data_IF_255544864966
#
_entry.id   IF_255544864966
#
_cell.length_a   1.000
_cell.length_b   1.000
_cell.length_c   1.000
_cell.angle_alpha   90.00
_cell.angle_beta   90.00
_cell.angle_gamma   90.00
#
_symmetry.space_group_name_H-M   'P 1'
#
loop_
_entity.id
_entity.type
_entity.pdbx_description
1 polymer ?
#
# COMPACT_ATOMS: atom_id res chain seq x y z
N UNK A 1 4.11 13.05 -17.84
CA UNK A 1 5.15 12.56 -16.69
C UNK A 1 5.69 11.31 -17.31
N UNK A 2 6.80 11.01 -16.73
CA UNK A 2 7.92 10.05 -16.95
C UNK A 2 7.04 8.47 -16.76
N UNK A 3 7.28 7.50 -17.87
CA UNK A 3 6.97 6.30 -17.17
C UNK A 3 8.70 5.40 -17.57
N UNK A 4 8.75 4.77 -16.70
CA UNK A 4 9.91 3.43 -16.66
C UNK A 4 9.35 2.27 -15.94
N UNK A 5 10.15 1.17 -16.77
CA UNK A 5 9.32 -0.13 -16.77
C UNK A 5 10.47 -0.95 -16.73
N UNK A 6 10.57 -1.91 -16.07
CA UNK A 6 11.05 -2.97 -15.97
C UNK A 6 10.68 -4.41 -15.83
N UNK A 7 11.26 -5.18 -16.80
CA UNK A 7 10.80 -6.39 -17.44
C UNK A 7 10.90 -7.55 -16.51
N UNK A 8 12.14 -7.19 -15.61
CA UNK A 8 12.57 -8.41 -14.55
C UNK A 8 12.50 -7.66 -12.81
N UNK A 9 13.24 -8.22 -11.96
CA UNK A 9 12.95 -7.59 -10.44
C UNK A 9 13.70 -6.18 -10.20
N UNK A 10 13.34 -5.53 -9.14
CA UNK A 10 13.83 -4.39 -8.78
C UNK A 10 14.85 -4.48 -7.35
N UNK A 11 16.15 -4.23 -7.11
CA UNK A 11 16.52 -4.50 -5.84
C UNK A 11 15.84 -3.24 -4.48
N UNK A 12 16.23 -3.25 -3.35
CA UNK A 12 15.99 -2.35 -2.08
C UNK A 12 15.52 -1.30 -2.67
N UNK A 13 14.72 -0.40 -1.86
CA UNK A 13 14.43 0.40 -2.33
C UNK A 13 13.72 1.44 -3.58
N UNK A 14 13.22 0.26 -4.44
CA UNK A 14 13.04 0.87 -5.75
C UNK A 14 11.92 1.94 -5.68
N UNK A 15 11.64 2.99 -6.08
CA UNK A 15 10.79 4.00 -6.21
C UNK A 15 11.17 4.88 -4.89
N UNK A 16 12.07 4.65 -4.21
CA UNK A 16 12.10 5.66 -3.71
C UNK A 16 12.25 7.29 -3.38
N UNK A 17 11.29 7.87 -2.42
CA UNK A 17 10.91 8.95 -2.45
C UNK A 17 10.28 9.67 -3.90
N UNK A 18 9.89 8.79 -4.88
CA UNK A 18 9.19 8.93 -6.14
C UNK A 18 8.12 9.86 -6.11
N UNK A 19 8.11 11.02 -6.93
CA UNK A 19 7.39 12.19 -6.52
C UNK A 19 6.36 12.53 -7.97
N UNK A 20 6.24 11.64 -8.55
CA UNK A 20 5.47 11.84 -9.93
C UNK A 20 6.13 10.51 -10.96
N UNK A 21 5.20 10.52 -11.65
CA UNK A 21 5.32 9.75 -13.13
C UNK A 21 4.75 8.01 -13.14
N UNK A 22 5.08 7.15 -13.47
CA UNK A 22 4.91 6.26 -13.42
C UNK A 22 6.14 5.24 -13.55
N UNK A 23 6.53 3.56 -12.52
CA UNK A 23 7.42 2.68 -11.95
C UNK A 23 6.30 1.41 -12.41
N UNK A 24 6.85 0.53 -13.59
CA UNK A 24 6.47 -0.76 -13.47
C UNK A 24 7.45 -1.63 -13.16
N UNK A 25 7.17 -2.77 -12.05
CA UNK A 25 8.41 -3.75 -11.97
C UNK A 25 7.49 -4.70 -12.11
N UNK A 26 7.68 -5.67 -13.32
CA UNK A 26 7.38 -6.94 -13.71
C UNK A 26 7.72 -8.46 -12.78
N UNK A 27 9.11 -7.92 -12.00
CA UNK A 27 9.12 -9.01 -11.23
C UNK A 27 9.22 -8.96 -9.64
N UNK A 28 10.00 -9.17 -8.48
CA UNK A 28 9.81 -8.95 -7.33
C UNK A 28 10.59 -7.37 -6.90
N UNK A 29 9.77 -7.14 -6.01
CA UNK A 29 10.98 -5.66 -5.53
C UNK A 29 11.63 -5.97 -4.19
N UNK A 30 12.56 -5.54 -3.90
CA UNK A 30 13.17 -5.54 -2.27
C UNK A 30 12.72 -4.57 -1.47
N UNK A 31 13.32 -4.60 -0.58
CA UNK A 31 12.60 -3.87 0.73
C UNK A 31 12.88 -2.24 0.65
N UNK A 32 11.58 -1.85 2.03
CA UNK A 32 11.64 -0.17 1.27
C UNK A 32 11.54 0.20 0.34
N UNK A 33 10.82 -0.14 -0.75
CA UNK A 33 10.34 -0.19 -2.58
C UNK A 33 9.35 0.90 -1.63
N UNK A 34 9.46 2.04 -2.55
CA UNK A 34 8.31 3.28 -2.41
C UNK A 34 8.52 4.57 -1.21
N UNK A 35 9.65 3.79 -0.24
CA UNK A 35 10.23 3.98 0.78
C UNK A 35 10.78 5.25 1.41
N UNK A 36 11.08 5.85 2.51
CA UNK A 36 12.29 6.75 2.62
C UNK A 36 14.07 6.44 1.98
N UNK A 37 15.05 7.21 2.36
CA UNK A 37 16.24 6.61 1.96
C UNK A 37 16.22 6.81 3.61
N UNK A 38 17.48 5.87 4.21
CA UNK A 38 18.06 6.26 5.63
C UNK A 38 18.13 8.07 5.93
N UNK A 39 17.85 8.08 6.88
CA UNK A 39 17.93 9.51 7.50
C UNK A 39 16.83 10.59 7.01
N UNK A 40 16.06 10.02 5.85
CA UNK A 40 15.19 10.80 5.20
C UNK A 40 13.75 10.91 6.31
N UNK A 41 12.75 11.81 6.27
CA UNK A 41 11.51 12.14 6.58
C UNK A 41 10.29 11.82 6.04
N UNK A 42 10.73 11.70 4.55
CA UNK A 42 9.74 11.62 3.35
C UNK A 42 10.19 10.44 2.99
N UNK A 43 8.98 9.46 2.33
CA UNK A 43 9.48 8.68 1.06
C UNK A 43 8.50 8.55 0.07
N UNK A 44 7.72 7.90 -1.05
CA UNK A 44 7.22 8.14 -1.81
C UNK A 44 5.93 9.27 -2.06
N UNK A 45 6.58 10.27 -2.63
CA UNK A 45 5.81 11.84 -2.60
C UNK A 45 4.80 11.74 -3.74
N UNK A 46 4.64 11.11 -4.73
CA UNK A 46 3.50 10.71 -5.38
C UNK A 46 3.89 10.18 -6.84
N UNK A 47 2.90 9.52 -7.52
CA UNK A 47 2.84 8.88 -8.83
C UNK A 47 2.49 7.37 -8.76
N UNK A 48 2.81 6.88 -9.75
CA UNK A 48 2.32 5.29 -9.54
C UNK A 48 3.21 4.61 -9.68
N UNK A 49 3.41 3.10 -8.28
CA UNK A 49 4.31 2.22 -8.50
C UNK A 49 3.27 1.02 -8.53
N UNK A 50 4.03 -0.25 -9.36
CA UNK A 50 3.36 -1.01 -10.17
C UNK A 50 4.06 -2.34 -10.25
N UNK A 51 3.92 -3.21 -8.81
CA UNK A 51 4.88 -4.70 -9.02
C UNK A 51 4.46 -5.47 -9.24
N UNK A 52 4.50 -6.56 -10.50
CA UNK A 52 3.95 -7.90 -10.70
C UNK A 52 3.66 -9.09 -9.90
N UNK A 53 5.78 -8.54 -9.10
CA UNK A 53 5.65 -9.38 -7.89
C UNK A 53 5.14 -9.50 -6.47
N UNK A 54 5.90 -9.77 -5.86
CA UNK A 54 6.27 -9.56 -4.59
C UNK A 54 7.33 -8.60 -3.75
N UNK A 55 6.76 -7.99 -2.85
CA UNK A 55 7.94 -7.07 -2.10
C UNK A 55 8.47 -7.14 -0.45
N UNK A 56 9.42 -6.87 -0.49
CA UNK A 56 9.96 -6.61 0.77
C UNK A 56 9.33 -6.49 1.93
N UNK A 57 10.26 -6.29 2.98
CA UNK A 57 9.78 -5.77 4.05
C UNK A 57 9.62 -4.10 3.68
N UNK A 58 8.73 -3.46 4.67
CA UNK A 58 8.60 -1.94 4.66
C UNK A 58 8.07 -1.25 3.75
N UNK A 59 7.47 -2.37 2.59
CA UNK A 59 6.70 -1.11 1.86
C UNK A 59 6.08 0.10 1.70
N UNK A 60 6.38 1.13 1.00
CA UNK A 60 5.11 1.74 1.40
C UNK A 60 6.22 3.01 2.62
N UNK A 61 7.22 2.70 3.06
CA UNK A 61 7.67 3.15 4.59
C UNK A 61 7.65 4.66 4.59
N UNK A 62 7.05 5.56 5.15
CA UNK A 62 6.67 7.43 5.34
C UNK A 62 6.33 7.82 4.04
N UNK A 63 5.56 7.00 3.22
CA UNK A 63 4.98 7.04 1.77
C UNK A 63 3.93 8.30 2.44
N UNK A 64 3.89 9.87 1.44
CA UNK A 64 3.10 10.82 1.68
C UNK A 64 2.35 10.81 0.56
N UNK A 65 2.09 10.49 -0.26
CA UNK A 65 1.45 10.47 -1.22
C UNK A 65 1.83 9.30 -2.25
N UNK A 66 0.79 9.04 -3.46
CA UNK A 66 0.93 8.19 -4.72
C UNK A 66 -0.23 6.53 -4.43
N UNK A 67 0.23 5.58 -5.19
CA UNK A 67 -0.87 4.80 -5.14
C UNK A 67 0.44 3.84 -5.64
N UNK A 68 0.51 2.80 -4.71
CA UNK A 68 1.59 1.61 -4.70
C UNK A 68 0.61 0.21 -4.81
N UNK A 69 1.13 -0.63 -6.43
CA UNK A 69 0.34 -1.99 -5.85
C UNK A 69 0.98 -2.77 -6.10
N UNK A 70 0.55 -3.88 -5.71
CA UNK A 70 1.71 -4.99 -5.60
C UNK A 70 0.95 -6.51 -5.80
N UNK A 71 1.07 -6.93 -6.89
CA UNK A 71 0.29 -8.08 -7.44
C UNK A 71 0.55 -9.51 -6.38
N UNK A 72 1.59 -9.36 -5.84
CA UNK A 72 2.36 -10.36 -5.01
C UNK A 72 2.22 -10.38 -3.81
N UNK A 73 3.10 -11.10 -3.16
CA UNK A 73 2.94 -10.73 -1.09
C UNK A 73 3.76 -9.69 -1.08
N UNK A 74 3.24 -8.76 -0.03
CA UNK A 74 4.62 -7.91 1.02
C UNK A 74 5.15 -8.54 2.30
N UNK A 75 6.60 -8.18 2.81
CA UNK A 75 6.53 -8.65 4.22
C UNK A 75 6.61 -7.25 5.02
N UNK A 76 6.95 -7.74 5.91
CA UNK A 76 6.77 -6.87 7.43
C UNK A 76 6.26 -5.73 7.31
N UNK A 77 5.63 -5.40 8.00
CA UNK A 77 5.52 -3.87 8.01
C UNK A 77 5.31 -2.50 7.12
N UNK A 78 4.67 -3.02 6.04
CA UNK A 78 3.59 -2.56 5.15
C UNK A 78 3.23 -1.19 5.52
N UNK A 79 3.58 -0.33 4.79
CA UNK A 79 3.21 1.02 5.00
C UNK A 79 3.65 1.57 6.28
N UNK A 80 5.18 0.96 7.14
CA UNK A 80 5.27 1.46 8.13
C UNK A 80 5.59 2.97 8.45
N UNK A 81 5.62 3.76 9.25
CA UNK A 81 5.37 5.51 9.50
C UNK A 81 4.61 6.24 7.97
N UNK A 82 3.59 5.50 7.73
CA UNK A 82 2.90 6.50 6.18
C UNK A 82 2.10 7.62 6.54
N UNK A 83 2.57 8.42 5.94
CA UNK A 83 1.96 9.68 6.36
C UNK A 83 0.84 10.31 5.37
N UNK A 84 0.50 9.12 4.36
CA UNK A 84 -0.67 9.50 3.63
C UNK A 84 -0.40 8.38 2.13
N UNK A 85 -1.59 8.91 1.47
CA UNK A 85 -1.23 7.59 0.14
C UNK A 85 -2.02 6.70 0.27
N UNK A 86 -2.20 5.66 -0.33
CA UNK A 86 -2.61 4.15 -0.95
C UNK A 86 -2.04 3.28 -1.38
N UNK A 87 -1.81 2.33 -0.41
CA UNK A 87 -0.90 1.09 -1.20
C UNK A 87 -1.89 -0.29 -1.00
N UNK A 88 -2.15 -0.86 -2.02
CA UNK A 88 -3.12 -2.04 -1.95
C UNK A 88 -2.34 -3.55 -2.91
N UNK A 89 -2.66 -4.49 -2.13
CA UNK A 89 -1.47 -5.76 -2.14
C UNK A 89 -3.03 -6.95 -2.24
N UNK A 90 -2.08 -7.41 -3.04
CA UNK A 90 -2.94 -8.85 -3.55
C UNK A 90 -2.76 -10.06 -2.49
N UNK A 91 -1.83 -10.50 -2.93
CA UNK A 91 -1.31 -11.50 -1.71
C UNK A 91 -1.32 -11.31 -0.18
N UNK A 92 -0.86 -12.19 0.22
CA UNK A 92 -0.68 -11.95 1.49
C UNK A 92 0.68 -10.82 1.92
N UNK A 93 0.12 -10.91 3.50
CA UNK A 93 1.09 -9.45 4.02
C UNK A 93 1.31 -9.82 5.44
N UNK A 94 3.16 -9.70 5.41
CA UNK A 94 3.58 -9.64 6.79
C UNK A 94 2.55 -9.36 7.67
N UNK A 95 3.42 -9.19 9.03
CA UNK A 95 2.84 -9.14 10.55
C UNK A 95 3.38 -7.26 10.52
N UNK A 96 2.13 -6.91 11.19
CA UNK A 96 2.12 -5.27 11.80
C UNK A 96 1.96 -4.24 10.13
N UNK A 97 0.98 -4.49 9.43
CA UNK A 97 1.02 -3.59 8.56
C UNK A 97 0.15 -2.36 8.93
N UNK A 98 0.81 -0.95 8.80
CA UNK A 98 0.29 -0.23 9.27
C UNK A 98 0.84 0.43 10.26
N UNK A 99 1.99 0.29 10.95
CA UNK A 99 2.39 0.10 11.93
C UNK A 99 3.46 2.04 12.14
N UNK A 100 2.75 2.43 13.25
CA UNK A 100 2.89 4.17 13.19
C UNK A 100 2.54 4.50 12.22
N UNK A 101 1.46 4.24 11.23
CA UNK A 101 0.80 5.08 9.96
C UNK A 101 -0.32 6.17 10.39
N UNK A 102 0.18 7.25 10.32
CA UNK A 102 -0.81 8.27 10.44
C UNK A 102 -2.00 8.74 9.87
N UNK A 103 -2.05 8.46 8.09
CA UNK A 103 -2.89 8.41 7.41
C UNK A 103 -3.07 7.61 6.54
N UNK A 104 -3.62 7.84 5.44
CA UNK A 104 -3.79 6.80 4.19
C UNK A 104 -4.44 5.50 4.41
N UNK A 105 -4.72 4.82 2.97
CA UNK A 105 -5.37 3.59 3.10
C UNK A 105 -4.70 2.14 2.92
N UNK A 106 -4.52 1.21 3.19
CA UNK A 106 -3.90 0.13 3.26
C UNK A 106 -5.34 -1.03 2.55
N UNK A 107 -5.00 -1.45 1.41
CA UNK A 107 -6.07 -1.94 0.47
C UNK A 107 -5.43 -3.56 0.69
N UNK A 108 -5.89 -3.98 1.51
CA UNK A 108 -5.45 -6.00 1.73
C UNK A 108 -6.29 -7.29 1.30
N UNK A 109 -5.76 -7.20 0.24
CA UNK A 109 -7.06 -8.14 -0.70
C UNK A 109 -7.01 -9.99 0.05
N UNK A 110 -5.89 -10.44 0.66
CA UNK A 110 -5.92 -11.50 1.39
C UNK A 110 -6.64 -11.58 2.46
N UNK A 111 -7.26 -12.91 3.03
CA UNK A 111 -7.88 -12.98 4.43
C UNK A 111 -6.68 -12.85 6.00
N UNK A 112 -5.35 -12.90 5.44
CA UNK A 112 -4.33 -12.93 6.58
C UNK A 112 -3.76 -12.02 6.97
N UNK A 113 -3.77 -10.34 6.97
CA UNK A 113 -3.52 -9.35 7.96
C UNK A 113 -4.45 -9.54 8.69
N UNK A 114 -4.09 -9.69 9.87
CA UNK A 114 -5.03 -9.41 11.22
C UNK A 114 -3.93 -8.07 11.79
N UNK A 115 -4.94 -6.99 11.59
CA UNK A 115 -4.57 -5.97 11.98
C UNK A 115 -3.83 -5.56 13.24
N UNK A 116 -2.98 -4.70 13.34
CA UNK A 116 -2.26 -4.92 15.00
C UNK A 116 -3.16 -4.04 15.90
N UNK A 117 -2.34 -4.77 17.43
CA UNK A 117 -3.30 -3.74 18.23
C UNK A 117 -3.91 -2.77 18.57
N UNK A 118 -3.59 -1.48 17.51
CA UNK A 118 -3.36 0.05 17.29
C UNK A 118 -4.21 -0.22 16.03
N UNK A 119 -5.07 -1.19 15.75
CA UNK A 119 -6.31 -0.65 14.72
C UNK A 119 -7.62 -1.56 15.13
N UNK A 120 -8.75 -0.65 15.24
CA UNK A 120 -10.21 -1.13 15.69
C UNK A 120 -11.42 -1.01 14.36
N UNK A 121 -11.93 -1.86 14.11
CA UNK A 121 -12.92 -2.51 12.94
C UNK A 121 -13.66 -1.25 13.25
N UNK A 122 -14.22 -0.32 12.25
CA UNK A 122 -14.92 0.15 12.04
C UNK A 122 -16.46 0.05 11.53
N UNK A 123 -17.49 0.33 11.85
CA UNK A 123 -19.30 -0.27 11.45
C UNK A 123 -19.82 0.64 10.52
N UNK A 124 -18.94 1.99 10.45
CA UNK A 124 -19.55 3.37 9.76
C UNK A 124 -19.56 2.73 7.76
N UNK A 125 -20.96 3.26 7.42
CA UNK A 125 -20.74 2.94 5.72
C UNK A 125 -19.63 3.59 4.87
N UNK A 126 -19.14 2.90 4.13
CA UNK A 126 -17.95 3.72 3.57
C UNK A 126 -18.60 3.14 2.25
N UNK A 127 -19.67 2.98 1.85
CA UNK A 127 -19.74 2.13 0.03
C UNK A 127 -19.78 2.99 -0.62
N UNK A 128 -19.83 4.76 -0.61
CA UNK A 128 -19.04 5.20 -1.82
C UNK A 128 -17.95 5.16 -1.93
N UNK A 129 -16.95 5.21 -1.13
CA UNK A 129 -15.57 5.82 -0.85
C UNK A 129 -15.52 4.60 -1.15
N UNK A 130 -15.36 3.45 -0.67
CA UNK A 130 -15.40 2.11 -1.12
C UNK A 130 -15.61 1.90 -2.86
N UNK A 131 -16.53 2.01 -3.70
CA UNK A 131 -16.43 2.48 -4.63
C UNK A 131 -16.22 2.84 -6.01
N UNK A 132 -15.71 4.52 -5.41
CA UNK A 132 -14.40 4.92 -5.48
C UNK A 132 -13.13 4.27 -5.54
N UNK A 133 -13.02 4.00 -4.34
CA UNK A 133 -11.46 3.50 -4.47
C UNK A 133 -11.36 1.88 -5.44
N UNK A 134 -12.04 1.06 -5.42
CA UNK A 134 -12.36 0.09 -6.04
C UNK A 134 -12.41 0.20 -7.69
N UNK A 135 -13.05 1.50 -7.74
CA UNK A 135 -12.74 2.03 -9.21
C UNK A 135 -11.53 2.52 -9.85
N UNK A 136 -11.02 3.41 -8.91
CA UNK A 136 -9.66 3.71 -9.22
C UNK A 136 -8.48 2.63 -9.13
N UNK A 137 -8.42 1.18 -8.42
CA UNK A 137 -8.15 0.08 -8.37
C UNK A 137 -8.17 -0.36 -9.55
N UNK A 138 -9.45 -0.41 -9.79
CA UNK A 138 -9.27 -1.88 -10.94
C UNK A 138 -8.98 -1.30 -12.28
N UNK A 139 -8.56 -0.16 -12.73
CA UNK A 139 -8.03 0.67 -13.68
C UNK A 139 -6.87 -0.26 -13.85
N UNK A 140 -6.58 -0.56 -13.17
CA UNK A 140 -4.59 -0.68 -12.69
C UNK A 140 -4.74 -2.56 -13.56
N UNK A 141 -5.87 -3.37 -13.48
CA UNK A 141 -6.23 -4.70 -14.09
C UNK A 141 -5.47 -5.77 -12.58
N UNK A 142 -5.39 -6.83 -13.32
CA UNK A 142 -5.23 -7.75 -12.54
C UNK A 142 -5.85 -8.40 -11.30
N UNK A 143 -5.43 -8.84 -10.33
CA UNK A 143 -6.08 -8.87 -8.87
C UNK A 143 -6.96 -7.96 -8.53
N UNK A 144 -6.78 -6.46 -8.80
CA UNK A 144 -7.34 -5.36 -8.32
C UNK A 144 -8.52 -5.18 -9.07
N UNK A 145 -8.72 -5.88 -10.01
CA UNK A 145 -10.19 -5.73 -11.19
C UNK A 145 -11.39 -6.32 -10.51
N UNK A 146 -11.56 -7.22 -9.43
CA UNK A 146 -12.02 -7.85 -9.09
C UNK A 146 -12.91 -7.41 -7.54
N UNK A 147 -12.12 -6.19 -7.43
CA UNK A 147 -12.26 -5.51 -5.65
C UNK A 147 -13.64 -5.13 -5.80
N UNK A 148 -13.99 -4.50 -7.07
CA UNK A 148 -15.74 -3.50 -7.39
C UNK A 148 -16.10 -4.65 -7.64
N UNK A 149 -17.35 -3.81 -5.78
CA UNK A 149 -18.88 -5.00 -6.31
C UNK A 149 -18.82 -6.08 -4.75
N UNK A 150 -17.62 -6.48 -4.11
CA UNK A 150 -17.41 -6.61 -2.89
C UNK A 150 -17.28 -5.97 -2.04
N UNK A 151 -17.81 -6.35 -0.59
CA UNK A 151 -17.78 -5.59 0.69
C UNK A 151 -16.44 -5.49 1.02
N UNK A 152 -15.87 -4.19 1.58
CA UNK A 152 -14.63 -3.72 2.55
C UNK A 152 -14.81 -3.86 3.83
N UNK A 153 -14.24 -4.45 5.26
CA UNK A 153 -13.81 -3.96 6.40
C UNK A 153 -13.14 -3.17 6.81
N UNK A 154 -13.59 -2.30 7.16
CA UNK A 154 -11.94 -0.99 7.75
C UNK A 154 -12.49 -1.60 9.12
N UNK A 155 -10.96 -0.96 9.02
CA UNK A 155 -9.83 -0.73 10.47
C UNK A 155 -9.60 0.34 10.80
N UNK A 156 -10.09 1.33 11.60
CA UNK A 156 -9.18 2.68 11.32
C UNK A 156 -7.98 2.26 12.69
N UNK A 157 -6.88 3.22 12.51
CA UNK A 157 -5.09 2.72 13.23
C UNK A 157 -4.85 3.97 12.44
N UNK A 158 -3.02 4.31 13.40
CA UNK A 158 -2.86 3.38 13.84
C UNK A 158 -2.67 4.13 15.26
N UNK A 159 -3.74 4.02 16.41
CA UNK A 159 -4.13 4.47 18.03
C UNK A 159 -2.74 5.00 18.40
N UNK A 160 -1.46 4.69 18.35
CA UNK A 160 -0.16 5.07 18.86
C UNK A 160 0.23 6.03 18.54
N UNK A 161 -0.74 6.67 17.16
CA UNK A 161 -0.02 8.10 16.86
C UNK A 161 -1.35 8.58 16.34
N UNK A 162 -2.86 8.96 15.79
CA UNK A 162 -3.53 9.63 15.74
C UNK A 162 -4.55 9.16 15.03
N UNK A 163 -4.55 7.97 15.03
CA UNK A 163 -5.69 7.06 14.69
C UNK A 163 -6.53 7.53 13.30
N UNK A 164 -5.92 8.25 12.09
CA UNK A 164 -6.53 8.29 11.24
C UNK A 164 -5.98 7.62 9.41
N UNK A 165 -5.20 6.96 9.56
CA UNK A 165 -4.99 5.57 9.25
C UNK A 165 -6.15 4.68 8.73
N UNK A 166 -6.06 4.09 7.43
CA UNK A 166 -6.93 2.78 7.62
C UNK A 166 -6.31 1.56 6.37
N UNK A 167 -6.70 0.28 7.42
CA UNK A 167 -6.95 -1.32 6.54
C UNK A 167 -7.83 -1.46 5.92
N UNK A 168 -8.18 -1.93 4.70
CA UNK A 168 -9.23 -2.17 4.09
C UNK A 168 -9.05 -3.43 3.65
N UNK A 169 -9.68 -4.32 4.52
CA UNK A 169 -9.82 -5.77 4.56
C UNK A 169 -10.69 -6.29 3.51
N UNK A 170 -10.83 -7.58 2.51
CA UNK A 170 -11.68 -8.47 2.05
C UNK A 170 -12.41 -9.49 3.58
#
# INVERSE_FOLDING_TARGET
AGRIEIDGGAGDAAGCEMAGGELRIDGDAGDFIAGARPGSMEGMRGGLLVVGGSVGERAGDRMRRGLLLVRGAAGPMLGSRMVAGTIAVAGEVGPHPGALMRRGSLVLLSAQPVPGPGFVETRYDIAVYAALLARSLAAHGGAFAEIAGRPLRRFAGDIAVDGRGELLTR
#
